data_IF_229133496519
#
_entry.id   IF_229133496519
#
_cell.length_a   1.000
_cell.length_b   1.000
_cell.length_c   1.000
_cell.angle_alpha   90.00
_cell.angle_beta   90.00
_cell.angle_gamma   90.00
#
_symmetry.space_group_name_H-M   'P 1'
#
loop_
_entity.id
_entity.type
_entity.pdbx_description
1 polymer ?
#
# COMPACT_ATOMS: atom_id res chain seq x y z
N UNK A 1 -36.57 -16.88 12.25
CA UNK A 1 -35.60 -15.74 12.18
C UNK A 1 -35.18 -15.61 13.81
N UNK A 2 -33.66 -15.75 13.46
CA UNK A 2 -32.90 -15.85 15.11
C UNK A 2 -32.38 -14.41 15.53
N UNK A 3 -33.25 -14.52 16.65
CA UNK A 3 -33.32 -13.02 17.23
C UNK A 3 -31.76 -12.17 17.28
N UNK A 4 -30.77 -13.01 17.20
CA UNK A 4 -29.01 -12.16 17.27
C UNK A 4 -28.56 -12.07 15.69
N UNK A 5 -29.45 -12.60 14.63
CA UNK A 5 -29.76 -12.06 13.24
C UNK A 5 -29.94 -10.32 13.22
N UNK A 6 -28.86 -9.33 13.75
CA UNK A 6 -29.26 -8.09 14.08
C UNK A 6 -28.69 -7.60 14.34
N UNK A 7 -28.82 -6.16 14.28
CA UNK A 7 -28.10 -5.04 15.01
C UNK A 7 -28.08 -4.63 16.08
N UNK A 8 -26.94 -4.33 17.10
CA UNK A 8 -27.21 -3.82 18.41
C UNK A 8 -26.76 -2.77 18.14
N UNK A 9 -26.72 -2.15 19.13
CA UNK A 9 -26.71 -0.57 19.23
C UNK A 9 -26.32 -0.40 20.86
N UNK A 10 -25.01 0.13 21.21
CA UNK A 10 -24.57 -0.55 22.99
C UNK A 10 -23.99 1.26 23.18
N UNK A 11 -24.18 1.60 24.18
CA UNK A 11 -24.07 3.07 24.47
C UNK A 11 -23.20 2.72 25.95
N UNK A 12 -23.74 1.50 26.41
CA UNK A 12 -23.05 1.48 27.93
C UNK A 12 -22.69 -0.23 28.55
N UNK A 13 -22.50 -0.29 29.18
CA UNK A 13 -22.45 -2.09 30.30
C UNK A 13 -23.44 -2.90 30.33
N UNK A 14 -24.52 -1.55 30.81
CA UNK A 14 -26.03 -2.49 31.16
C UNK A 14 -27.04 -2.42 29.60
N UNK A 15 -26.55 -2.42 28.53
CA UNK A 15 -27.19 -2.85 27.15
C UNK A 15 -26.50 -3.95 27.13
N UNK A 16 -25.40 -4.31 27.36
CA UNK A 16 -24.94 -5.68 27.05
C UNK A 16 -25.32 -6.52 28.43
N UNK A 17 -24.93 -6.45 29.37
CA UNK A 17 -26.13 -7.04 30.70
C UNK A 17 -27.43 -7.25 30.61
N UNK A 18 -28.25 -6.56 30.75
CA UNK A 18 -29.20 -6.48 30.73
C UNK A 18 -30.50 -6.21 29.26
N UNK A 19 -29.65 -5.96 28.37
CA UNK A 19 -30.09 -5.71 27.23
C UNK A 19 -30.54 -7.08 26.04
N UNK A 20 -30.95 -6.70 25.30
CA UNK A 20 -31.14 -7.86 24.35
C UNK A 20 -29.87 -9.01 23.69
N UNK A 21 -28.74 -8.36 23.67
CA UNK A 21 -27.90 -9.25 23.37
C UNK A 21 -27.49 -10.24 24.07
N UNK A 22 -28.18 -10.12 25.43
CA UNK A 22 -28.03 -10.96 26.74
C UNK A 22 -28.51 -12.47 26.42
N UNK A 23 -29.40 -12.56 25.27
CA UNK A 23 -30.03 -13.65 24.75
C UNK A 23 -29.21 -14.09 23.83
N UNK A 24 -28.45 -13.71 23.15
CA UNK A 24 -27.47 -14.17 22.12
C UNK A 24 -26.64 -14.58 22.52
N UNK A 25 -26.22 -15.41 23.49
CA UNK A 25 -25.03 -16.38 24.33
C UNK A 25 -24.79 -17.56 23.31
N UNK A 26 -23.27 -17.89 23.02
CA UNK A 26 -22.97 -18.66 22.37
C UNK A 26 -23.38 -18.53 20.49
N UNK A 27 -24.28 -17.56 20.28
CA UNK A 27 -25.00 -17.30 18.73
C UNK A 27 -24.09 -16.34 18.25
N UNK A 28 -24.19 -16.56 17.17
CA UNK A 28 -23.38 -15.47 15.96
C UNK A 28 -24.28 -14.30 15.82
N UNK A 29 -23.89 -13.27 16.26
CA UNK A 29 -24.16 -11.86 15.93
C UNK A 29 -24.17 -10.91 15.29
N UNK A 30 -25.15 -10.46 14.14
CA UNK A 30 -24.81 -9.55 12.95
C UNK A 30 -23.77 -8.85 12.75
N UNK A 31 -24.02 -7.92 13.80
CA UNK A 31 -23.38 -6.32 14.01
C UNK A 31 -23.60 -6.11 15.38
N UNK A 32 -22.57 -5.57 16.20
CA UNK A 32 -22.12 -4.62 17.28
C UNK A 32 -21.70 -3.14 16.64
N UNK A 33 -23.13 -1.99 16.87
CA UNK A 33 -22.59 -0.74 16.92
C UNK A 33 -22.66 0.04 18.05
N UNK A 34 -21.28 0.49 17.96
CA UNK A 34 -21.22 0.95 19.32
C UNK A 34 -20.73 2.66 19.17
N UNK A 35 -21.98 3.75 20.34
CA UNK A 35 -22.31 4.81 19.55
C UNK A 35 -22.62 5.53 21.09
N UNK A 36 -21.63 6.78 21.43
CA UNK A 36 -21.70 7.69 22.82
C UNK A 36 -21.14 6.63 23.80
N UNK A 37 -20.41 5.51 23.76
CA UNK A 37 -20.18 4.89 24.82
C UNK A 37 -18.83 5.37 25.54
N UNK A 38 -19.23 4.72 27.32
CA UNK A 38 -18.32 5.36 27.83
C UNK A 38 -18.09 4.46 28.72
N UNK A 39 -16.54 4.59 29.29
CA UNK A 39 -16.18 3.63 30.23
C UNK A 39 -15.61 2.21 29.68
N UNK A 40 -15.81 1.28 30.25
CA UNK A 40 -15.45 0.16 29.98
C UNK A 40 -16.71 -1.40 29.17
N UNK A 41 -16.66 -1.78 27.89
CA UNK A 41 -17.57 -2.43 27.11
C UNK A 41 -16.78 -3.85 27.29
N UNK A 42 -17.46 -4.98 28.01
CA UNK A 42 -17.11 -5.63 28.18
C UNK A 42 -17.80 -6.83 27.17
N UNK A 43 -17.76 -7.91 26.48
CA UNK A 43 -18.87 -8.83 25.85
C UNK A 43 -18.37 -9.99 26.25
N UNK A 44 -18.70 -10.41 27.60
CA UNK A 44 -18.11 -11.98 27.72
C UNK A 44 -19.02 -13.11 27.22
N UNK A 45 -19.85 -12.84 26.46
CA UNK A 45 -20.53 -14.26 25.72
C UNK A 45 -21.09 -14.16 24.32
N UNK A 46 -20.02 -12.90 23.72
CA UNK A 46 -20.26 -13.18 22.07
C UNK A 46 -19.01 -13.85 21.49
N UNK A 47 -19.49 -15.28 21.16
CA UNK A 47 -18.41 -16.48 20.48
C UNK A 47 -18.12 -15.40 18.85
N UNK A 48 -18.95 -15.18 18.36
CA UNK A 48 -19.09 -14.90 16.81
C UNK A 48 -19.62 -13.54 16.87
N UNK A 49 -18.76 -12.65 15.63
CA UNK A 49 -19.92 -11.79 15.06
C UNK A 49 -18.95 -10.93 13.91
N UNK A 50 -19.93 -10.85 13.11
CA UNK A 50 -19.95 -10.38 11.53
C UNK A 50 -18.90 -8.52 11.86
N UNK A 51 -19.56 -8.09 12.36
CA UNK A 51 -18.92 -6.56 12.07
C UNK A 51 -19.33 -6.06 13.29
N UNK A 52 -18.24 -5.15 14.24
CA UNK A 52 -17.90 -4.57 14.90
C UNK A 52 -17.58 -3.11 14.75
N UNK A 53 -18.80 -1.73 15.13
CA UNK A 53 -18.47 -0.54 14.38
C UNK A 53 -18.50 0.46 15.73
N UNK A 54 -17.54 0.69 16.03
CA UNK A 54 -17.31 1.89 17.24
C UNK A 54 -16.97 3.21 16.35
N UNK A 55 -18.05 4.18 17.14
CA UNK A 55 -18.23 5.61 16.67
C UNK A 55 -18.22 6.29 17.59
N UNK A 56 -18.19 7.86 17.45
CA UNK A 56 -18.47 8.77 18.24
C UNK A 56 -18.45 8.50 19.91
N UNK A 57 -17.57 7.69 19.99
CA UNK A 57 -17.32 7.13 21.62
C UNK A 57 -16.04 8.09 22.18
N UNK A 58 -15.88 9.04 22.44
CA UNK A 58 -14.57 9.95 22.90
C UNK A 58 -14.70 9.42 24.57
N UNK A 59 -15.72 8.77 24.91
CA UNK A 59 -15.40 8.34 26.54
C UNK A 59 -15.24 7.07 26.40
N UNK A 60 -15.15 6.39 25.65
CA UNK A 60 -14.83 4.49 25.85
C UNK A 60 -13.41 4.58 26.07
N UNK A 61 -12.97 3.77 27.12
CA UNK A 61 -11.53 3.24 27.72
C UNK A 61 -11.12 2.37 27.17
N UNK A 62 -11.60 1.04 27.34
CA UNK A 62 -12.01 -0.30 26.79
C UNK A 62 -12.91 -1.13 26.19
N UNK A 63 -12.66 -1.78 24.94
CA UNK A 63 -13.00 -2.43 24.72
C UNK A 63 -12.81 -3.87 24.80
N UNK A 64 -13.95 -4.92 25.44
CA UNK A 64 -12.77 -6.07 25.58
C UNK A 64 -14.18 -7.80 25.00
N UNK A 65 -13.56 -8.40 24.45
CA UNK A 65 -14.51 -9.49 23.83
C UNK A 65 -13.59 -10.43 24.28
N UNK A 66 -13.68 -11.04 25.46
CA UNK A 66 -13.08 -12.32 26.04
C UNK A 66 -13.33 -13.82 25.55
N UNK A 67 -14.37 -13.79 24.78
CA UNK A 67 -15.10 -15.31 24.83
C UNK A 67 -14.87 -15.24 22.66
N UNK A 68 -14.85 -14.19 22.23
CA UNK A 68 -15.06 -13.84 20.63
C UNK A 68 -13.40 -14.40 20.03
N UNK A 69 -14.09 -15.46 19.17
CA UNK A 69 -12.99 -16.44 18.15
C UNK A 69 -13.66 -16.41 17.05
N UNK A 70 -14.44 -15.52 16.64
CA UNK A 70 -14.64 -14.85 15.32
C UNK A 70 -15.20 -13.44 15.08
N UNK A 71 -14.39 -12.48 14.31
CA UNK A 71 -14.74 -11.42 13.82
C UNK A 71 -14.25 -11.39 12.48
N UNK A 72 -15.72 -10.33 11.31
CA UNK A 72 -14.99 -10.34 10.03
C UNK A 72 -14.41 -9.11 10.18
N UNK A 73 -14.57 -7.88 10.61
CA UNK A 73 -14.82 -6.52 10.81
C UNK A 73 -14.66 -5.89 11.84
N UNK A 74 -13.70 -5.73 12.50
CA UNK A 74 -13.73 -4.56 13.40
C UNK A 74 -13.28 -2.82 12.67
N UNK A 75 -14.18 -1.87 13.00
CA UNK A 75 -14.12 -0.68 12.47
C UNK A 75 -14.16 0.48 14.12
N UNK A 76 -13.06 1.43 14.37
CA UNK A 76 -12.91 1.85 15.78
C UNK A 76 -12.79 3.60 14.66
N UNK A 77 -13.58 4.23 15.08
CA UNK A 77 -13.11 5.82 15.22
C UNK A 77 -13.82 6.55 15.90
N UNK A 78 -12.82 7.80 16.24
CA UNK A 78 -13.56 8.88 16.95
C UNK A 78 -13.55 8.47 19.03
N UNK A 79 -12.91 7.34 19.23
CA UNK A 79 -12.72 6.63 20.06
C UNK A 79 -11.34 7.36 21.23
N UNK A 80 -11.40 8.91 21.28
CA UNK A 80 -10.27 9.09 21.41
C UNK A 80 -9.51 9.12 23.10
N UNK A 81 -10.09 8.66 24.30
CA UNK A 81 -9.98 7.88 25.17
C UNK A 81 -10.05 6.56 25.37
N UNK A 82 -9.90 5.38 24.07
CA UNK A 82 -9.89 4.35 24.06
C UNK A 82 -8.23 4.07 23.95
N UNK A 83 -8.43 2.97 25.40
CA UNK A 83 -6.75 2.56 25.91
C UNK A 83 -6.31 1.08 25.32
N UNK A 84 -7.02 0.85 25.22
CA UNK A 84 -7.52 -0.87 24.81
C UNK A 84 -8.42 -1.84 24.30
N UNK A 85 -7.86 -2.54 23.27
CA UNK A 85 -8.89 -3.71 22.79
C UNK A 85 -8.18 -4.58 22.76
N UNK A 86 -9.21 -5.44 23.50
CA UNK A 86 -8.67 -7.00 23.65
C UNK A 86 -9.63 -7.94 23.13
N UNK A 87 -9.30 -8.69 22.28
CA UNK A 87 -9.79 -9.85 21.37
C UNK A 87 -8.83 -11.05 21.47
N UNK A 88 -8.34 -11.61 23.27
CA UNK A 88 -7.56 -12.68 22.97
C UNK A 88 -7.43 -14.21 22.69
N UNK A 89 -9.24 -14.51 22.00
CA UNK A 89 -9.02 -15.81 21.64
C UNK A 89 -9.36 -15.71 20.25
N UNK A 90 -8.86 -14.76 19.33
CA UNK A 90 -9.23 -14.49 18.01
C UNK A 90 -8.00 -15.34 16.92
N UNK A 91 -8.30 -15.47 16.39
CA UNK A 91 -7.49 -16.49 15.58
C UNK A 91 -8.00 -18.40 15.50
N UNK A 92 -8.06 -18.69 16.89
CA UNK A 92 -7.60 -20.32 17.29
C UNK A 92 -8.39 -21.00 16.03
N UNK A 93 -9.43 -20.71 15.32
CA UNK A 93 -10.27 -21.34 14.25
C UNK A 93 -10.02 -21.13 12.94
N UNK A 94 -9.67 -19.90 12.14
CA UNK A 94 -9.02 -19.54 11.18
C UNK A 94 -8.21 -20.71 10.18
N UNK A 95 -8.89 -20.54 8.88
CA UNK A 95 -7.45 -21.82 8.13
C UNK A 95 -7.51 -20.05 6.68
N UNK A 96 -6.33 -19.87 6.77
CA UNK A 96 -6.09 -18.87 6.22
C UNK A 96 -6.25 -19.17 4.33
N UNK A 97 -6.32 -20.49 4.13
CA UNK A 97 -6.16 -20.63 2.95
C UNK A 97 -7.86 -20.48 2.48
N UNK A 98 -8.41 -19.73 2.71
CA UNK A 98 -10.09 -19.45 2.55
C UNK A 98 -9.86 -17.95 2.83
N UNK A 99 -10.09 -17.69 1.43
CA UNK A 99 -9.80 -16.18 0.98
C UNK A 99 -11.30 -15.49 1.79
N UNK A 100 -12.29 -15.89 2.29
CA UNK A 100 -13.92 -15.59 2.70
C UNK A 100 -13.56 -15.09 4.19
N UNK A 101 -12.78 -15.63 4.91
CA UNK A 101 -12.49 -15.23 6.49
C UNK A 101 -11.18 -13.81 6.82
N UNK A 102 -11.01 -13.37 6.39
CA UNK A 102 -10.34 -12.59 6.17
C UNK A 102 -10.60 -11.33 7.25
N UNK A 103 -9.92 -10.95 8.33
CA UNK A 103 -10.15 -9.95 8.78
C UNK A 103 -9.72 -9.11 8.82
N UNK A 104 -10.89 -7.63 8.89
CA UNK A 104 -10.32 -6.30 8.53
C UNK A 104 -10.65 -5.75 9.72
N UNK A 105 -9.45 -5.11 10.39
CA UNK A 105 -9.10 -3.83 11.45
C UNK A 105 -8.50 -2.86 11.11
N UNK A 106 -9.34 -1.95 11.31
CA UNK A 106 -9.55 -0.51 10.75
C UNK A 106 -9.63 0.30 12.36
N UNK A 107 -8.32 1.34 12.54
CA UNK A 107 -8.82 1.85 13.80
C UNK A 107 -8.28 3.24 13.55
N UNK A 108 -9.04 4.25 13.54
CA UNK A 108 -8.75 5.66 13.42
C UNK A 108 -8.97 6.60 14.55
N UNK A 109 -8.16 7.49 14.43
CA UNK A 109 -8.61 8.59 15.76
C UNK A 109 -8.80 8.15 16.70
N UNK A 110 -7.22 7.37 17.23
CA UNK A 110 -7.93 6.43 18.85
C UNK A 110 -6.41 7.03 19.35
N UNK A 111 -6.00 8.47 20.00
CA UNK A 111 -4.67 8.50 20.26
C UNK A 111 -4.56 8.46 21.84
N UNK A 112 -5.34 8.18 22.45
CA UNK A 112 -4.90 7.01 23.68
C UNK A 112 -4.65 5.39 23.32
N UNK A 113 -4.91 4.86 22.64
CA UNK A 113 -4.39 3.59 22.20
C UNK A 113 -2.93 3.16 22.51
N UNK A 114 -3.43 2.25 23.85
CA UNK A 114 -2.01 1.86 24.36
C UNK A 114 -1.50 0.35 24.16
N UNK A 115 -2.72 -0.41 23.81
CA UNK A 115 -3.00 -1.81 24.01
C UNK A 115 -4.00 -2.17 22.98
N UNK A 116 -3.32 -3.35 22.29
CA UNK A 116 -4.42 -3.74 21.26
C UNK A 116 -3.43 -5.48 21.38
N UNK A 117 -4.83 -6.54 21.72
CA UNK A 117 -5.24 -7.86 22.10
C UNK A 117 -5.34 -8.35 20.93
N UNK A 118 -5.13 -9.35 19.74
CA UNK A 118 -5.61 -9.91 18.64
C UNK A 118 -5.47 -11.57 18.98
N UNK A 119 -5.06 -12.08 20.20
CA UNK A 119 -4.97 -13.37 20.46
C UNK A 119 -3.80 -14.24 19.32
N UNK A 120 -4.27 -15.49 19.09
CA UNK A 120 -3.56 -16.33 17.85
C UNK A 120 -3.96 -16.27 16.83
N UNK A 121 -4.12 -15.00 16.20
CA UNK A 121 -4.25 -14.84 14.62
C UNK A 121 -3.36 -14.81 13.83
N UNK A 122 -3.35 -15.68 12.80
CA UNK A 122 -2.24 -15.33 11.67
C UNK A 122 -2.92 -14.90 10.25
N UNK A 123 -3.95 -14.62 10.17
CA UNK A 123 -4.73 -14.50 9.00
C UNK A 123 -5.49 -12.82 9.38
N UNK A 124 -4.40 -12.08 8.71
CA UNK A 124 -5.08 -10.64 8.85
C UNK A 124 -5.38 -10.16 7.08
N UNK A 125 -6.93 -9.44 7.03
CA UNK A 125 -6.95 -9.55 5.64
C UNK A 125 -6.75 -8.58 5.12
N UNK A 126 -7.29 -6.65 6.24
CA UNK A 126 -6.81 -6.01 6.14
C UNK A 126 -6.28 -4.98 7.84
N UNK A 127 -5.10 -4.26 7.54
CA UNK A 127 -4.83 -3.96 8.72
C UNK A 127 -4.93 -1.90 8.61
N UNK A 128 -5.49 -1.32 9.23
CA UNK A 128 -5.75 0.03 9.09
C UNK A 128 -4.78 0.57 10.24
N UNK A 129 -4.38 1.49 10.60
CA UNK A 129 -3.89 2.19 11.88
C UNK A 129 -3.26 3.72 11.49
N UNK A 130 -4.94 4.59 11.74
CA UNK A 130 -4.46 6.12 11.66
C UNK A 130 -4.61 6.65 12.63
N UNK A 131 -3.74 7.78 13.02
CA UNK A 131 -3.88 9.11 14.41
C UNK A 131 -3.98 7.71 15.64
N UNK A 132 -3.09 6.61 15.60
CA UNK A 132 -3.12 6.12 16.85
C UNK A 132 -1.51 6.19 17.60
N UNK A 133 -1.18 6.59 18.78
CA UNK A 133 -0.08 6.46 19.45
C UNK A 133 0.74 5.83 18.98
N UNK A 134 2.34 5.87 18.91
CA UNK A 134 3.47 4.86 18.57
C UNK A 134 3.02 3.46 19.80
N UNK A 135 2.64 2.53 19.36
CA UNK A 135 2.70 1.57 20.08
C UNK A 135 3.51 0.87 20.24
N UNK A 136 3.94 0.64 21.56
CA UNK A 136 5.55 -0.11 21.64
C UNK A 136 5.91 -1.59 21.18
N UNK A 137 6.38 -1.53 21.15
CA UNK A 137 7.18 -3.73 20.78
C UNK A 137 6.51 -4.57 22.02
N UNK A 138 6.06 -3.88 23.45
CA UNK A 138 6.24 -4.82 24.24
C UNK A 138 4.74 -5.85 24.04
N UNK A 139 3.60 -5.56 23.28
CA UNK A 139 3.08 -6.11 22.32
C UNK A 139 3.82 -7.01 21.50
N UNK A 140 4.69 -8.15 21.75
CA UNK A 140 4.83 -9.23 21.09
C UNK A 140 3.80 -9.81 20.47
N UNK A 141 2.56 -9.46 20.07
CA UNK A 141 1.91 -9.98 19.04
C UNK A 141 2.28 -10.10 17.68
N UNK A 142 2.54 -8.98 16.83
CA UNK A 142 2.88 -9.08 15.61
C UNK A 142 4.53 -9.53 15.17
N UNK A 143 5.44 -9.08 16.38
CA UNK A 143 6.52 -9.90 16.33
C UNK A 143 6.80 -11.29 16.30
N UNK A 144 6.36 -12.28 17.45
CA UNK A 144 6.15 -13.63 17.27
C UNK A 144 5.34 -14.61 16.36
N UNK A 145 4.62 -14.23 15.37
CA UNK A 145 3.76 -14.99 14.58
C UNK A 145 4.72 -14.37 13.08
N UNK A 146 3.96 -15.94 12.24
CA UNK A 146 3.93 -15.95 10.80
C UNK A 146 2.85 -14.84 10.21
N UNK A 147 2.97 -13.59 10.14
CA UNK A 147 1.74 -13.13 9.87
C UNK A 147 1.74 -12.72 7.92
N UNK A 148 0.90 -13.52 8.01
CA UNK A 148 0.20 -13.52 6.30
C UNK A 148 -0.65 -12.32 6.57
N UNK A 149 -0.25 -11.35 5.57
CA UNK A 149 -1.68 -10.07 5.51
C UNK A 149 -2.24 -10.10 4.29
N UNK A 150 -3.14 -9.67 3.90
CA UNK A 150 -3.33 -8.97 2.55
C UNK A 150 -2.93 -7.56 2.46
N UNK A 151 -3.62 -6.70 3.62
CA UNK A 151 -3.04 -5.15 3.17
C UNK A 151 -2.53 -4.54 4.74
N UNK A 152 -1.68 -3.72 4.56
CA UNK A 152 -1.75 -2.68 6.02
C UNK A 152 -1.29 -1.63 5.14
N UNK A 153 -1.88 -0.57 6.44
CA UNK A 153 -2.12 0.65 6.00
C UNK A 153 -1.60 1.29 7.59
N UNK A 154 -0.66 2.13 7.30
CA UNK A 154 -0.85 2.89 8.66
C UNK A 154 0.21 3.90 8.29
N UNK A 155 -0.14 5.07 9.71
CA UNK A 155 0.99 6.08 9.96
C UNK A 155 2.03 6.30 11.45
N UNK A 156 1.27 5.03 12.01
CA UNK A 156 2.12 4.51 12.99
C UNK A 156 3.40 3.62 12.96
N UNK A 157 4.55 3.38 13.91
CA UNK A 157 5.54 2.76 14.19
C UNK A 157 5.23 1.69 14.54
N UNK A 158 4.84 0.32 13.42
CA UNK A 158 4.56 -0.94 13.96
C UNK A 158 5.70 -1.91 14.36
N UNK A 159 5.57 -2.86 14.69
CA UNK A 159 6.70 -3.93 14.45
C UNK A 159 6.55 -4.66 13.42
N UNK A 160 6.93 -5.04 12.65
CA UNK A 160 6.43 -6.01 11.48
C UNK A 160 7.35 -6.93 11.18
N UNK A 161 8.97 -7.02 12.00
CA UNK A 161 9.70 -8.65 11.88
C UNK A 161 9.03 -9.63 11.47
N UNK A 162 7.82 -9.97 11.83
CA UNK A 162 7.35 -11.42 11.52
C UNK A 162 6.68 -11.42 10.28
N UNK A 163 6.56 -10.36 9.90
CA UNK A 163 5.51 -10.10 8.42
C UNK A 163 6.46 -10.96 7.31
N UNK A 164 5.99 -11.97 6.60
CA UNK A 164 6.99 -12.87 5.70
C UNK A 164 5.76 -12.27 3.97
N UNK A 165 4.95 -12.25 4.07
CA UNK A 165 3.87 -11.79 2.89
C UNK A 165 2.91 -11.05 2.81
N UNK A 166 2.92 -10.16 1.86
CA UNK A 166 2.19 -8.96 2.01
C UNK A 166 1.52 -8.65 0.94
N UNK A 167 0.36 -8.75 0.46
CA UNK A 167 -0.07 -8.06 -0.86
C UNK A 167 -0.17 -6.69 -0.84
N UNK A 168 -0.67 -5.61 -0.07
CA UNK A 168 -0.73 -4.32 0.35
C UNK A 168 0.51 -3.77 1.55
N UNK A 169 1.21 -3.14 1.07
CA UNK A 169 1.79 -2.70 2.59
C UNK A 169 2.39 -1.20 2.16
N UNK A 170 1.56 0.00 2.88
CA UNK A 170 1.52 1.53 2.68
C UNK A 170 2.41 2.13 4.15
N UNK A 171 3.16 2.17 4.20
CA UNK A 171 3.65 2.78 5.78
C UNK A 171 4.16 4.16 5.33
N UNK A 172 3.56 5.60 5.98
CA UNK A 172 3.91 6.64 6.41
C UNK A 172 3.93 7.55 7.19
N UNK A 173 4.50 6.52 8.65
CA UNK A 173 5.13 6.58 9.76
C UNK A 173 6.14 7.96 9.80
N UNK A 174 6.38 9.15 10.85
CA UNK A 174 7.61 9.53 10.44
C UNK A 174 7.96 9.62 12.04
N UNK A 175 9.55 9.12 11.20
CA UNK A 175 10.59 8.37 12.41
C UNK A 175 10.55 7.05 12.81
N UNK A 176 9.61 6.39 12.08
CA UNK A 176 9.60 4.91 12.41
C UNK A 176 10.07 4.61 11.64
N UNK A 177 11.16 3.38 12.70
CA UNK A 177 11.99 1.80 12.27
C UNK A 177 11.30 0.82 11.88
N UNK A 178 10.39 0.70 10.85
CA UNK A 178 9.62 -0.71 10.34
C UNK A 178 10.62 -1.75 10.21
N UNK A 179 10.47 -2.59 11.09
CA UNK A 179 11.10 -4.02 11.00
C UNK A 179 10.89 -4.94 9.80
N UNK A 180 11.36 -5.10 8.51
CA UNK A 180 10.94 -5.79 7.76
C UNK A 180 11.86 -7.07 7.59
N UNK A 181 12.43 -7.61 8.25
CA UNK A 181 13.78 -8.60 7.87
C UNK A 181 13.28 -9.30 7.50
N UNK A 182 11.93 -10.68 7.88
CA UNK A 182 11.54 -11.56 7.14
C UNK A 182 10.54 -11.70 5.78
N UNK A 183 10.67 -10.28 5.31
CA UNK A 183 9.46 -10.05 4.32
C UNK A 183 9.89 -10.68 2.70
N UNK A 184 9.41 -11.28 2.86
CA UNK A 184 10.10 -12.07 1.09
C UNK A 184 9.18 -11.97 0.16
N UNK A 185 7.77 -11.82 0.19
CA UNK A 185 6.69 -11.00 -0.87
C UNK A 185 5.93 -10.14 -0.89
N UNK A 186 6.02 -9.02 -1.58
CA UNK A 186 5.06 -7.81 -1.32
C UNK A 186 4.19 -7.35 -2.83
N UNK A 187 3.16 -7.25 -2.84
CA UNK A 187 2.63 -6.53 -4.43
C UNK A 187 3.22 -5.64 -4.35
N UNK A 188 2.89 -4.67 -3.72
CA UNK A 188 2.59 -3.34 -4.08
C UNK A 188 2.98 -2.59 -2.52
N UNK A 189 4.24 -2.32 -2.60
CA UNK A 189 5.11 -1.78 -1.34
C UNK A 189 5.08 -0.18 -1.54
N UNK A 190 4.88 0.52 -0.38
CA UNK A 190 4.98 1.97 -0.15
C UNK A 190 5.39 2.49 0.90
N UNK A 191 6.43 2.92 1.23
CA UNK A 191 7.05 3.42 2.18
C UNK A 191 7.29 5.10 1.77
N UNK A 192 6.98 6.31 2.73
CA UNK A 192 6.73 7.39 2.78
C UNK A 192 6.90 7.65 4.15
N UNK A 193 8.62 8.26 4.65
CA UNK A 193 9.25 8.24 5.71
C UNK A 193 9.69 9.33 5.64
N UNK A 194 10.17 9.99 5.70
CA UNK A 194 10.63 11.42 5.77
C UNK A 194 11.66 12.05 6.52
N UNK A 195 11.88 10.97 7.47
CA UNK A 195 12.79 11.31 9.01
C UNK A 195 13.68 9.63 9.47
N UNK A 196 12.92 8.77 8.84
CA UNK A 196 13.42 7.49 9.54
C UNK A 196 14.47 7.39 8.26
N UNK A 197 15.19 6.60 9.15
CA UNK A 197 16.03 5.29 8.44
C UNK A 197 15.62 3.82 7.74
N UNK A 198 15.01 3.89 6.34
CA UNK A 198 14.95 2.81 5.85
C UNK A 198 15.33 1.59 6.16
N UNK A 199 14.50 0.51 6.80
CA UNK A 199 14.75 -0.74 6.89
C UNK A 199 15.37 -1.17 5.28
N UNK A 200 16.68 -2.15 5.67
CA UNK A 200 17.47 -3.24 4.89
C UNK A 200 16.01 -4.01 4.40
N UNK A 201 15.79 -4.22 3.50
CA UNK A 201 15.00 -5.13 2.91
C UNK A 201 15.51 -6.44 2.06
N UNK A 202 16.39 -7.12 3.44
CA UNK A 202 16.94 -8.07 3.45
C UNK A 202 17.01 -9.34 2.57
N UNK A 203 15.57 -9.81 3.09
CA UNK A 203 14.98 -10.84 2.52
C UNK A 203 14.01 -10.81 1.53
N UNK A 204 13.64 -9.54 0.98
CA UNK A 204 12.54 -9.31 -0.13
C UNK A 204 12.97 -9.70 -1.16
N UNK A 205 12.48 -11.14 -2.09
CA UNK A 205 12.72 -11.52 -3.08
C UNK A 205 11.52 -10.97 -4.33
N UNK A 206 10.88 -10.84 -4.11
CA UNK A 206 9.77 -10.46 -5.12
C UNK A 206 8.72 -9.01 -4.76
N UNK A 207 8.72 -8.51 -5.53
CA UNK A 207 7.16 -7.41 -5.76
C UNK A 207 6.61 -7.10 -7.08
N UNK A 208 5.87 -6.81 -7.26
CA UNK A 208 5.30 -5.60 -8.44
C UNK A 208 5.58 -4.68 -8.52
N UNK A 209 5.54 -3.88 -7.38
CA UNK A 209 6.07 -2.17 -7.25
C UNK A 209 6.13 -1.64 -6.21
N UNK A 210 7.58 -1.04 -6.03
CA UNK A 210 8.07 -0.35 -5.18
C UNK A 210 8.03 0.77 -5.02
N UNK A 211 7.71 1.70 -4.17
CA UNK A 211 7.43 3.03 -3.68
C UNK A 211 8.17 3.44 -2.51
N UNK A 212 9.26 4.08 -2.66
CA UNK A 212 10.11 4.80 -1.47
C UNK A 212 10.51 5.85 -1.55
N UNK A 213 9.68 6.94 -0.12
CA UNK A 213 10.15 8.12 -0.13
C UNK A 213 10.68 8.34 0.97
N UNK A 214 11.86 9.08 1.03
CA UNK A 214 12.85 9.14 2.35
C UNK A 214 13.92 8.89 2.78
N UNK A 215 14.73 8.90 3.78
CA UNK A 215 15.49 9.24 4.38
C UNK A 215 16.56 7.58 4.16
N UNK A 216 17.36 7.67 3.27
CA UNK A 216 18.04 6.01 3.12
C UNK A 216 19.29 5.69 3.49
N UNK A 217 19.45 4.88 4.73
CA UNK A 217 20.80 4.53 5.14
C UNK A 217 21.50 3.58 4.52
N UNK A 218 22.40 4.41 3.85
CA UNK A 218 23.34 3.27 3.46
C UNK A 218 24.21 3.14 3.48
N UNK A 219 24.70 3.25 4.92
CA UNK A 219 25.67 2.25 5.97
C UNK A 219 25.46 0.59 6.11
N UNK A 220 24.00 0.32 5.97
CA UNK A 220 23.96 -1.43 5.62
C UNK A 220 24.49 -1.85 4.26
N UNK A 221 24.80 -1.24 3.36
CA UNK A 221 25.16 -1.01 2.08
C UNK A 221 24.59 -0.35 0.91
N UNK A 222 24.95 0.03 -0.49
CA UNK A 222 24.45 0.26 -1.31
C UNK A 222 23.47 -0.11 -1.96
N UNK A 223 23.34 -1.58 -1.75
CA UNK A 223 21.79 -2.50 -1.99
C UNK A 223 20.77 -2.66 -1.52
N UNK A 224 19.77 -1.60 -1.19
CA UNK A 224 18.66 -1.80 -0.36
C UNK A 224 17.84 -2.95 -0.55
N UNK A 225 17.88 -3.78 -1.43
CA UNK A 225 17.42 -5.26 -2.01
C UNK A 225 18.36 -6.15 -2.27
N UNK A 226 18.95 -6.62 -1.39
CA UNK A 226 20.38 -7.89 -1.79
C UNK A 226 19.45 -9.10 -2.39
N UNK A 227 18.38 -9.50 -1.97
CA UNK A 227 17.95 -10.86 -2.01
C UNK A 227 17.00 -10.67 -3.62
N UNK A 228 16.09 -9.69 -4.02
CA UNK A 228 15.25 -9.36 -4.71
C UNK A 228 15.78 -10.09 -6.21
N UNK A 229 14.46 -10.81 -6.74
CA UNK A 229 14.38 -11.77 -7.84
C UNK A 229 13.93 -10.84 -8.94
N UNK A 230 12.85 -10.33 -8.86
CA UNK A 230 11.56 -9.62 -9.54
C UNK A 230 11.41 -8.59 -8.93
N UNK A 231 11.43 -7.72 -9.38
CA UNK A 231 10.33 -6.23 -9.62
C UNK A 231 9.58 -6.32 -10.63
N UNK A 232 8.62 -5.39 -11.00
CA UNK A 232 8.58 -4.61 -12.36
C UNK A 232 8.31 -3.00 -12.11
N UNK A 233 7.82 -2.59 -11.00
CA UNK A 233 8.52 -0.96 -10.94
C UNK A 233 9.13 -0.67 -9.77
N UNK A 234 10.28 0.00 -9.58
CA UNK A 234 10.75 0.67 -8.54
C UNK A 234 11.01 1.46 -8.42
N UNK A 235 10.10 2.70 -7.89
CA UNK A 235 10.68 4.09 -7.67
C UNK A 235 11.45 4.43 -6.06
N UNK A 236 12.53 5.04 -6.13
CA UNK A 236 13.43 5.51 -5.15
C UNK A 236 13.41 7.13 -5.18
N UNK A 237 12.87 7.74 -4.14
CA UNK A 237 12.98 9.28 -3.82
C UNK A 237 13.78 9.38 -2.81
N UNK A 238 14.92 9.17 -2.82
CA UNK A 238 15.80 9.26 -1.49
C UNK A 238 16.10 11.09 -1.55
N UNK A 239 15.90 11.45 -0.06
CA UNK A 239 15.83 12.80 0.51
C UNK A 239 17.90 12.73 0.92
N UNK A 240 18.85 11.74 0.60
CA UNK A 240 19.46 12.44 1.04
C UNK A 240 21.03 11.26 -0.19
N UNK A 241 21.63 11.36 -0.36
CA UNK A 241 22.89 11.44 -0.85
C UNK A 241 23.00 9.72 -1.21
N UNK A 242 21.89 8.82 -1.69
CA UNK A 242 21.64 7.29 -1.83
C UNK A 242 22.65 6.85 -3.29
N UNK A 243 23.43 6.12 -3.43
CA UNK A 243 24.11 5.80 -4.73
C UNK A 243 23.02 4.65 -5.07
N UNK A 244 22.63 5.03 -6.54
CA UNK A 244 21.63 3.94 -7.26
C UNK A 244 22.36 2.97 -8.08
N UNK A 245 23.57 2.92 -7.97
CA UNK A 245 24.48 1.93 -8.97
C UNK A 245 24.03 0.60 -8.67
N UNK A 246 23.52 0.38 -7.64
CA UNK A 246 23.15 -1.56 -7.43
C UNK A 246 21.42 -1.38 -7.64
N UNK A 247 20.59 -0.58 -7.63
CA UNK A 247 19.41 -0.45 -8.16
C UNK A 247 19.86 -0.80 -9.70
N UNK A 248 20.28 0.44 -10.19
CA UNK A 248 20.48 -0.01 -11.84
C UNK A 248 21.23 -1.28 -12.39
N UNK A 249 22.36 -1.56 -11.43
CA UNK A 249 22.84 -3.09 -12.36
C UNK A 249 21.77 -4.07 -12.39
N UNK A 250 20.87 -4.13 -10.56
CA UNK A 250 19.55 -5.07 -10.76
C UNK A 250 18.45 -4.92 -11.77
N UNK A 251 18.46 -3.75 -12.41
CA UNK A 251 17.29 -3.26 -13.68
C UNK A 251 18.14 -4.00 -14.88
N UNK A 252 19.52 -3.50 -15.06
CA UNK A 252 20.19 -4.24 -16.20
C UNK A 252 20.00 -5.52 -16.40
N UNK A 253 20.37 -6.40 -15.28
CA UNK A 253 20.16 -8.16 -15.15
C UNK A 253 18.73 -8.46 -15.16
N UNK A 254 18.16 -7.04 -15.39
CA UNK A 254 16.13 -7.81 -15.60
C UNK A 254 15.94 -8.12 -14.52
N UNK A 255 16.43 -7.93 -13.09
CA UNK A 255 15.31 -8.40 -11.95
C UNK A 255 14.33 -7.35 -11.59
N UNK A 256 14.58 -5.94 -12.39
CA UNK A 256 13.85 -5.19 -12.38
C UNK A 256 13.49 -4.66 -13.35
N UNK A 257 12.26 -4.13 -13.86
CA UNK A 257 11.77 -3.82 -14.92
C UNK A 257 11.76 -2.61 -15.19
N UNK A 258 10.99 -1.73 -14.23
CA UNK A 258 11.47 0.12 -14.47
C UNK A 258 11.70 0.43 -13.35
N UNK A 259 12.75 1.32 -13.37
CA UNK A 259 13.57 1.84 -12.58
C UNK A 259 13.37 3.18 -12.72
N UNK A 260 12.71 3.95 -11.86
CA UNK A 260 12.99 5.50 -11.68
C UNK A 260 13.62 5.85 -9.87
N UNK A 261 15.13 6.07 -9.75
CA UNK A 261 15.83 5.90 -9.24
C UNK A 261 16.44 7.70 -8.65
N UNK A 262 15.70 8.69 -7.67
CA UNK A 262 16.05 10.40 -7.55
C UNK A 262 16.84 9.99 -6.58
N UNK A 263 18.03 10.16 -6.67
CA UNK A 263 19.25 10.51 -5.34
C UNK A 263 20.00 11.46 -5.98
N UNK A 264 21.17 11.70 -4.92
CA UNK A 264 21.97 12.28 -5.58
C UNK A 264 22.99 10.63 -6.84
N UNK A 265 22.74 11.03 -7.77
CA UNK A 265 23.51 10.62 -8.55
C UNK A 265 24.62 11.14 -8.72
N UNK A 266 26.20 10.80 -8.50
CA UNK A 266 27.04 10.99 -8.59
C UNK A 266 27.30 10.59 -10.32
N UNK A 267 26.94 11.80 -10.82
CA UNK A 267 27.15 11.39 -12.59
C UNK A 267 27.99 10.80 -12.96
N UNK A 268 28.27 9.76 -12.89
CA UNK A 268 29.29 9.41 -13.97
C UNK A 268 30.25 10.49 -14.69
N UNK A 269 31.15 10.62 -14.51
CA UNK A 269 31.18 12.00 -15.24
C UNK A 269 31.84 11.99 -16.88
N UNK A 270 30.48 10.86 -17.41
CA UNK A 270 30.13 10.53 -19.18
C UNK A 270 29.12 11.85 -19.15
N UNK A 271 29.13 13.31 -19.07
CA UNK A 271 29.77 13.32 -20.38
C UNK A 271 30.83 14.87 -19.71
N UNK A 272 32.28 14.28 -19.13
CA UNK A 272 33.18 15.30 -19.40
C UNK A 272 33.62 14.74 -20.82
N UNK A 273 33.08 15.44 -22.20
CA UNK A 273 33.51 15.70 -23.55
C UNK A 273 35.01 15.56 -22.85
N UNK A 274 35.62 14.84 -24.07
CA UNK A 274 37.33 15.36 -24.36
C UNK A 274 37.07 16.14 -24.12
N UNK A 275 38.90 17.19 -23.38
CA UNK A 275 39.24 18.57 -23.28
C UNK A 275 38.90 19.34 -25.50
N UNK A 276 38.78 18.00 -26.13
CA UNK A 276 39.31 18.31 -27.31
C UNK A 276 37.72 18.59 -27.98
N UNK A 277 36.64 18.41 -27.83
CA UNK A 277 35.18 19.18 -28.14
C UNK A 277 34.97 20.12 -27.94
N UNK A 278 35.49 20.67 -26.90
CA UNK A 278 35.08 21.95 -25.54
C UNK A 278 35.37 23.63 -26.91
N UNK A 279 36.53 23.33 -27.41
CA UNK A 279 36.74 23.95 -28.62
C UNK A 279 36.05 24.26 -29.72
N UNK A 280 34.65 23.21 -29.94
CA UNK A 280 34.38 22.99 -31.16
C UNK A 280 32.72 23.78 -31.33
N UNK A 281 32.44 24.15 -30.22
CA UNK A 281 30.88 24.77 -29.85
C UNK A 281 30.89 26.71 -29.92
N UNK A 282 32.23 27.07 -29.25
CA UNK A 282 32.36 28.17 -29.55
C UNK A 282 32.24 28.98 -31.05
N UNK A 283 32.55 27.97 -32.31
CA UNK A 283 32.76 28.33 -33.86
C UNK A 283 31.31 28.88 -34.40
N UNK A 284 30.63 27.47 -33.83
CA UNK A 284 29.06 27.56 -34.29
C UNK A 284 27.98 28.81 -34.39
N UNK A 285 27.70 29.20 -32.86
CA UNK A 285 26.85 30.60 -33.10
C UNK A 285 27.15 31.37 -33.70
N UNK A 286 28.84 31.73 -33.60
CA UNK A 286 28.84 32.97 -34.28
C UNK A 286 28.62 32.93 -35.86
N UNK A 287 28.14 32.10 -36.69
CA UNK A 287 27.47 32.25 -37.93
C UNK A 287 26.20 32.11 -37.91
N UNK A 288 25.24 31.74 -36.88
CA UNK A 288 23.75 31.93 -36.57
C UNK A 288 23.37 33.37 -36.54
N UNK A 289 24.28 34.25 -35.79
CA UNK A 289 23.97 35.38 -35.51
C UNK A 289 24.26 36.07 -36.48
N UNK A 290 25.33 36.16 -37.48
CA UNK A 290 25.93 36.70 -38.81
C UNK A 290 24.57 36.91 -39.56
N UNK A 291 23.72 35.57 -39.95
CA UNK A 291 22.89 34.79 -40.76
C UNK A 291 21.53 35.44 -40.07
N UNK A 292 21.45 35.85 -39.14
CA UNK A 292 20.52 36.98 -38.83
C UNK A 292 20.68 38.03 -39.06
N UNK A 293 21.41 38.49 -38.97
CA UNK A 293 22.21 40.04 -38.63
C UNK A 293 21.94 40.64 -40.34
N UNK A 294 22.16 39.71 -41.55
CA UNK A 294 22.07 39.47 -42.72
C UNK A 294 20.49 39.56 -43.48
N UNK A 295 20.19 38.36 -42.84
CA UNK A 295 18.76 38.76 -43.03
C UNK A 295 17.61 39.79 -42.51
N UNK A 296 18.26 40.48 -41.60
CA UNK A 296 17.32 41.76 -41.63
C UNK A 296 17.70 42.88 -41.95
N UNK A 297 18.49 43.32 -42.62
CA UNK A 297 19.79 44.13 -43.08
C UNK A 297 18.88 43.86 -44.88
N UNK A 298 18.85 42.92 -44.83
CA UNK A 298 18.31 42.59 -46.23
C UNK A 298 16.85 42.94 -46.47
N UNK A 299 15.97 42.48 -45.29
CA UNK A 299 14.60 42.67 -44.98
C UNK A 299 14.42 44.13 -45.48
N UNK A 300 15.18 45.03 -44.54
CA UNK A 300 15.10 46.52 -44.80
C UNK A 300 15.44 46.99 -46.09
N UNK A 301 16.07 46.76 -46.48
CA UNK A 301 16.54 46.82 -48.05
C UNK A 301 15.47 46.44 -49.29
N UNK A 302 14.84 45.43 -49.02
CA UNK A 302 13.75 44.84 -49.84
C UNK A 302 12.48 45.90 -49.66
N UNK A 303 12.63 46.29 -48.28
CA UNK A 303 11.15 47.03 -48.00
C UNK A 303 11.08 48.25 -48.68
N UNK A 304 12.14 48.97 -48.37
CA UNK A 304 12.87 50.52 -48.95
C UNK A 304 12.64 50.45 -50.56
N UNK A 305 12.66 49.31 -51.42
CA UNK A 305 12.14 48.90 -52.55
C UNK A 305 11.32 49.24 -52.88
N UNK A 306 10.31 48.21 -52.32
CA UNK A 306 9.22 48.06 -52.36
C UNK A 306 7.76 49.35 -52.46
N UNK A 307 8.83 49.84 -51.32
CA UNK A 307 7.84 51.69 -50.98
C UNK A 307 8.02 52.66 -51.83
N UNK A 308 9.00 52.89 -52.65
CA UNK A 308 9.57 53.32 -53.55
C UNK A 308 8.67 52.82 -54.78
N UNK A 309 8.25 51.64 -54.94
CA UNK A 309 6.95 51.05 -56.18
C UNK A 309 5.82 51.76 -55.75
N UNK A 310 5.41 51.93 -54.46
CA UNK A 310 3.98 52.17 -54.19
C UNK A 310 4.14 53.67 -54.13
N UNK A 311 4.87 54.74 -54.21
CA UNK A 311 5.30 55.93 -54.70
C UNK A 311 5.16 56.57 -55.70
N UNK A 312 5.34 55.66 -56.97
CA UNK A 312 5.52 55.75 -58.02
C UNK A 312 4.09 55.27 -58.85
N UNK A 313 2.85 54.24 -58.11
CA UNK A 313 1.93 53.86 -58.63
C UNK A 313 0.83 54.54 -57.93
N UNK A 314 0.90 55.67 -57.50
CA UNK A 314 -0.13 56.64 -56.56
C UNK A 314 -1.44 57.13 -57.86
N UNK A 315 -0.90 56.88 -58.91
CA UNK A 315 -1.82 58.09 -60.51
C UNK A 315 -2.50 57.16 -61.09
N UNK A 316 -2.72 56.05 -60.77
CA UNK A 316 -3.97 55.43 -61.44
C UNK A 316 -5.55 54.61 -60.64
N UNK A 317 -6.60 54.71 -60.97
CA UNK A 317 -7.45 53.89 -60.20
C UNK A 317 -7.66 54.23 -58.95
N UNK A 318 -8.83 54.63 -58.31
CA UNK A 318 -10.14 55.38 -58.92
C UNK A 318 -11.19 54.06 -59.71
N UNK A 319 -12.32 54.18 -59.34
CA UNK A 319 -13.21 53.11 -59.51
C UNK A 319 -13.42 51.86 -58.37
N UNK A 320 -14.51 51.78 -57.88
CA UNK A 320 -15.40 50.31 -57.64
C UNK A 320 -14.84 49.63 -56.96
N UNK A 321 -15.90 48.92 -56.21
CA UNK A 321 -17.17 48.38 -55.73
C UNK A 321 -17.66 48.23 -54.56
N UNK A 322 -18.78 48.63 -54.31
CA UNK A 322 -19.58 48.33 -53.09
C UNK A 322 -19.57 46.93 -52.55
N UNK A 323 -19.81 46.71 -50.97
CA UNK A 323 -21.03 45.84 -50.09
C UNK A 323 -21.12 45.15 -50.52
N UNK A 324 -20.99 43.90 -49.52
CA UNK A 324 -22.24 43.36 -48.68
C UNK A 324 -21.30 42.33 -47.68
N UNK A 325 -22.09 42.60 -46.83
CA UNK A 325 -21.94 42.08 -44.80
C UNK A 325 -21.37 40.61 -44.97
N UNK A 326 -21.04 39.78 -44.24
CA UNK A 326 -21.15 39.37 -42.56
C UNK A 326 -22.32 38.50 -42.63
N UNK A 327 -22.08 37.29 -41.48
CA UNK A 327 -21.50 35.84 -41.82
C UNK A 327 -22.81 34.77 -41.21
N UNK A 328 -22.53 33.56 -41.14
CA UNK A 328 -23.22 32.25 -39.94
C UNK A 328 -22.62 30.89 -40.50
N UNK A 329 -21.72 30.55 -39.83
CA UNK A 329 -21.63 28.82 -39.23
C UNK A 329 -22.91 27.92 -39.37
N UNK A 330 -22.41 26.85 -40.44
CA UNK A 330 -23.40 25.56 -39.63
C UNK A 330 -22.66 24.32 -39.27
N UNK A 331 -23.04 23.99 -38.44
CA UNK A 331 -23.15 22.48 -37.47
C UNK A 331 -22.13 21.62 -38.88
N UNK A 332 -21.43 21.03 -38.15
CA UNK A 332 -21.11 19.81 -38.75
C UNK A 332 -21.81 18.44 -37.39
N UNK A 333 -22.60 17.43 -38.10
CA UNK A 333 -23.11 16.02 -36.97
C UNK A 333 -21.87 15.28 -37.44
N UNK A 334 -21.60 14.46 -36.05
CA UNK A 334 -20.69 13.22 -36.61
C UNK A 334 -21.64 12.65 -35.80
N UNK A 335 -22.19 11.83 -36.19
CA UNK A 335 -22.93 10.50 -35.95
C UNK A 335 -21.92 9.43 -36.37
N UNK A 336 -21.87 8.50 -35.13
CA UNK A 336 -21.16 7.04 -35.32
C UNK A 336 -21.24 6.10 -34.17
N UNK A 337 -22.39 5.90 -33.64
CA UNK A 337 -22.70 4.18 -33.94
C UNK A 337 -22.40 3.47 -32.50
N UNK A 338 -23.60 2.74 -31.97
CA UNK A 338 -23.65 1.89 -30.58
C UNK A 338 -23.50 0.36 -31.37
N UNK A 339 -21.90 -0.11 -30.78
CA UNK A 339 -21.78 -1.78 -31.58
C UNK A 339 -22.10 -2.44 -30.07
N UNK A 340 -23.59 -3.22 -30.39
CA UNK A 340 -23.57 -4.34 -29.44
C UNK A 340 -22.45 -5.58 -29.51
N UNK A 341 -22.22 -6.01 -28.77
CA UNK A 341 -21.97 -7.47 -28.45
C UNK A 341 -21.50 -8.62 -29.19
N UNK A 342 -20.63 -9.67 -28.93
CA UNK A 342 -20.46 -11.00 -29.14
C UNK A 342 -19.16 -11.45 -28.22
N UNK A 343 -20.39 -12.01 -27.15
CA UNK A 343 -19.78 -13.27 -26.40
C UNK A 343 -19.58 -14.39 -27.03
N UNK A 344 -18.17 -15.46 -27.32
CA UNK A 344 -18.06 -16.32 -27.84
C UNK A 344 -18.10 -17.38 -26.59
N UNK A 345 -18.90 -18.60 -25.96
CA UNK A 345 -18.71 -19.15 -25.02
C UNK A 345 -17.41 -20.02 -25.68
N UNK A 346 -16.65 -20.27 -24.89
CA UNK A 346 -15.45 -21.68 -25.18
C UNK A 346 -15.93 -22.97 -24.25
N UNK A 347 -15.85 -24.45 -25.23
CA UNK A 347 -16.21 -25.33 -25.02
C UNK A 347 -15.49 -26.03 -23.55
N UNK A 348 -16.00 -27.05 -23.02
CA UNK A 348 -15.28 -27.29 -21.52
C UNK A 348 -14.59 -28.50 -22.15
N UNK A 349 -13.41 -28.47 -21.22
CA UNK A 349 -12.28 -29.21 -21.75
C UNK A 349 -12.77 -30.53 -20.98
N UNK A 350 -12.70 -32.22 -21.43
CA UNK A 350 -13.10 -33.23 -20.72
C UNK A 350 -11.89 -33.62 -19.31
N UNK A 351 -12.81 -33.73 -18.55
CA UNK A 351 -11.82 -34.09 -17.13
C UNK A 351 -10.90 -35.29 -17.42
N UNK A 352 -9.99 -35.38 -17.70
CA UNK A 352 -8.59 -36.69 -17.91
C UNK A 352 -8.92 -36.85 -16.34
N UNK A 353 -9.08 -37.74 -16.03
CA UNK A 353 -8.73 -38.69 -14.25
C UNK A 353 -7.38 -39.59 -14.64
N UNK A 354 -6.18 -39.13 -13.87
CA UNK A 354 -5.41 -39.85 -13.76
C UNK A 354 -5.78 -40.92 -12.76
N UNK A 355 -4.61 -41.90 -12.49
CA UNK A 355 -4.93 -43.05 -11.42
C UNK A 355 -3.95 -42.44 -10.87
N UNK A 356 -4.25 -42.05 -9.22
CA UNK A 356 -3.56 -42.54 -8.17
C UNK A 356 -2.92 -43.36 -7.88
N UNK A 357 -1.81 -43.30 -7.84
CA UNK A 357 -0.59 -44.90 -6.79
C UNK A 357 -1.12 -45.32 -5.77
N UNK A 358 -1.26 -46.25 -5.21
CA UNK A 358 -1.55 -46.54 -3.96
C UNK A 358 -0.52 -45.76 -2.98
N UNK A 359 -1.35 -45.52 -1.51
CA UNK A 359 -0.34 -44.83 -0.61
C UNK A 359 0.40 -46.36 -0.13
N UNK A 360 1.93 -46.03 0.12
CA UNK A 360 2.70 -46.98 0.83
C UNK A 360 2.60 -46.70 2.81
N UNK A 361 1.98 -47.90 3.57
CA UNK A 361 2.03 -48.07 4.92
C UNK A 361 3.15 -47.09 5.46
N UNK A 362 2.95 -46.71 6.68
CA UNK A 362 3.71 -46.34 7.42
C UNK A 362 4.37 -47.18 8.37
N UNK A 363 6.13 -47.70 8.32
CA UNK A 363 6.30 -48.45 9.16
C UNK A 363 6.68 -48.23 10.48
N UNK A 364 6.37 -48.53 11.77
CA UNK A 364 5.89 -48.37 13.02
C UNK A 364 7.66 -48.63 13.25
N UNK A 365 8.21 -47.93 14.06
CA UNK A 365 9.43 -46.93 14.61
C UNK A 365 9.15 -47.74 16.15
N UNK A 366 9.14 -48.98 16.36
CA UNK A 366 8.98 -48.97 18.39
C UNK A 366 10.34 -48.33 18.78
N UNK A 367 10.04 -47.01 19.54
CA UNK A 367 10.82 -47.06 20.94
C UNK A 367 10.16 -47.34 22.44
N UNK A 368 11.57 -47.94 22.84
CA UNK A 368 11.19 -48.49 23.81
C UNK A 368 11.04 -48.18 25.30
N UNK A 369 10.41 -47.68 26.06
CA UNK A 369 10.70 -46.47 27.44
C UNK A 369 10.45 -47.84 28.68
N UNK A 370 11.71 -47.08 29.11
CA UNK A 370 12.32 -48.14 29.90
C UNK A 370 11.90 -47.41 30.99
N UNK A 371 11.35 -48.02 32.16
CA UNK A 371 10.64 -47.50 33.45
C UNK A 371 11.78 -47.74 34.33
N UNK A 372 11.89 -46.52 35.02
CA UNK A 372 13.05 -46.39 35.94
C UNK A 372 11.97 -46.22 37.30
N UNK A 373 11.96 -47.21 38.25
CA UNK A 373 11.47 -46.73 39.94
C UNK A 373 12.05 -46.26 40.50
N UNK A 374 11.60 -44.71 41.01
CA UNK A 374 12.44 -43.91 41.93
C UNK A 374 11.32 -44.35 43.27
N UNK A 375 11.75 -44.56 44.20
CA UNK A 375 10.90 -45.09 45.86
C UNK A 375 11.43 -43.78 46.57
N UNK A 376 10.41 -43.76 47.26
CA UNK A 376 10.44 -43.73 49.02
C UNK A 376 11.07 -41.84 48.99
N UNK A 377 9.99 -41.49 50.07
CA UNK A 377 10.23 -40.31 51.05
C UNK A 377 9.11 -40.20 51.93
N UNK A 378 8.74 -40.86 52.65
CA UNK A 378 8.05 -40.03 54.10
C UNK A 378 8.49 -39.44 54.66
N UNK A 379 8.40 -37.86 55.40
CA UNK A 379 8.11 -37.89 56.64
C UNK A 379 7.32 -36.64 57.17
N UNK A 380 6.13 -36.70 58.00
CA UNK A 380 5.84 -35.54 59.29
C UNK A 380 5.14 -34.38 58.41
#
# INVERSE_FOLDING_TARGET
MDPCDTTFIITNQTDIDHGPLQQCQNSTVTAINVRKARGTLMFPFITQTYHVDVQDSPQLETLDFPALNYINTLNISQATNLTSVLLPNLGSSYDCSQTQLMLWFNITSAPSLSNITLGDSECLGRVTLFDVPKILPNSSEFDTQKISTSSIYTNICLDLSGLTLARDLDLSGKSCNYYLEKLTEVRNFILRNADAILPSLNSLEKAENIYIDGLLDATTGPNIFPALKSAQNVTVNATNTFNCSMLVSQRDNQIIQNLQCIGEYDQPSSHGLAIGVRVGIGVGTGLVAIGILGTIIWLIIRYKRRVKTLETGKAREHEDNERSKEPEQSHISQQEVCGRGIFREMPDDPLVEMPTQPAELPTRHHSRIETESGEAGRAL
#
